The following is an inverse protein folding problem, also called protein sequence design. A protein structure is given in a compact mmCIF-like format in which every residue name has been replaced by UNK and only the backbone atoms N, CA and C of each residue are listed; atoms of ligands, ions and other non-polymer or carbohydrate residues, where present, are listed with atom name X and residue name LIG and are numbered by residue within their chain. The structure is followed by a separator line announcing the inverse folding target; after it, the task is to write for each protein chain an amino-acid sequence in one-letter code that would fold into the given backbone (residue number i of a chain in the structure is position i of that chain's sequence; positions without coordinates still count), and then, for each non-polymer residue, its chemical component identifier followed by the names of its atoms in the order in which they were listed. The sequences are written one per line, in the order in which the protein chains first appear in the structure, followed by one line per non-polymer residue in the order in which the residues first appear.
data_IF_225902265619
#
_entry.id   IF_225902265619
#
_cell.length_a   1.000
_cell.length_b   1.000
_cell.length_c   1.000
_cell.angle_alpha   90.00
_cell.angle_beta   90.00
_cell.angle_gamma   90.00
#
_symmetry.space_group_name_H-M   'P 1'
#
loop_
_entity.id
_entity.type
_entity.pdbx_description
1 polymer ?
#
# COMPACT_ATOMS: atom_id res chain seq x y z
N UNK A 1 4.34 -9.68 14.67
CA UNK A 1 4.02 -8.67 13.91
C UNK A 1 2.72 -7.36 14.18
N UNK A 2 2.68 -6.01 14.89
CA UNK A 2 1.15 -5.19 14.71
C UNK A 2 1.46 -5.08 13.59
N UNK A 3 0.39 -5.51 12.73
CA UNK A 3 0.24 -4.77 11.28
C UNK A 3 -0.39 -3.51 11.36
N UNK A 4 0.16 -2.72 10.91
CA UNK A 4 -0.25 -1.29 10.91
C UNK A 4 -1.00 -1.05 10.02
N UNK A 5 -2.80 -1.51 10.02
CA UNK A 5 -3.48 -1.42 9.29
C UNK A 5 -4.21 -0.03 8.81
N UNK A 6 -5.05 0.30 8.18
CA UNK A 6 -5.73 1.52 7.46
C UNK A 6 -6.58 0.80 6.54
N UNK A 7 -7.56 1.50 6.88
CA UNK A 7 -8.79 1.92 5.76
C UNK A 7 -8.92 2.89 4.45
N UNK A 8 -8.89 2.75 3.35
CA UNK A 8 -9.26 3.91 2.70
C UNK A 8 -10.57 3.97 1.33
N UNK A 9 -11.22 4.39 1.85
CA UNK A 9 -12.19 5.04 0.93
C UNK A 9 -12.19 5.22 -0.63
N UNK A 10 -11.91 4.57 -1.08
CA UNK A 10 -11.66 4.37 -2.93
C UNK A 10 -12.45 5.32 -3.24
N UNK A 11 -11.75 5.87 -3.89
CA UNK A 11 -12.87 7.57 -4.61
C UNK A 11 -13.11 7.02 -6.55
N UNK A 12 -11.41 6.75 -6.60
CA UNK A 12 -11.14 5.95 -8.44
C UNK A 12 -10.27 4.80 -8.26
N UNK A 13 -10.56 4.11 -9.73
CA UNK A 13 -9.49 3.24 -9.28
C UNK A 13 -9.41 3.34 -11.03
N UNK A 14 -8.29 2.85 -11.25
CA UNK A 14 -7.87 2.11 -13.11
C UNK A 14 -7.24 0.63 -12.75
N UNK A 15 -7.71 0.16 -14.12
CA UNK A 15 -6.89 -1.08 -13.98
C UNK A 15 -6.30 -1.18 -15.57
N UNK A 16 -5.59 -1.83 -15.88
CA UNK A 16 -4.49 -1.74 -17.07
C UNK A 16 -3.82 -2.97 -16.78
N UNK A 17 -3.72 -3.32 -18.12
CA UNK A 17 -3.13 -5.04 -18.29
C UNK A 17 -3.79 -5.82 -18.18
N UNK A 18 -3.35 -7.13 -18.05
CA UNK A 18 -3.90 -8.63 -17.52
C UNK A 18 -2.70 -9.55 -17.07
N UNK A 19 -2.98 -10.04 -15.99
CA UNK A 19 -2.05 -11.02 -15.09
C UNK A 19 -2.28 -12.56 -15.44
N UNK A 20 -1.53 -13.20 -16.41
CA UNK A 20 -1.54 -14.29 -16.61
C UNK A 20 -1.30 -15.03 -15.26
N UNK A 21 -0.86 -15.01 -14.33
CA UNK A 21 -0.46 -15.20 -12.98
C UNK A 21 -1.43 -15.04 -11.73
N UNK A 22 -2.50 -14.59 -12.20
CA UNK A 22 -3.97 -14.60 -11.24
C UNK A 22 -4.47 -15.75 -10.83
N UNK A 23 -4.80 -15.55 -9.38
CA UNK A 23 -5.13 -16.74 -8.62
C UNK A 23 -6.76 -16.08 -8.77
N UNK A 24 -7.90 -16.87 -9.00
CA UNK A 24 -9.05 -16.48 -8.42
C UNK A 24 -9.48 -17.97 -7.54
N UNK A 25 -11.13 -16.92 -6.54
CA UNK A 25 -11.15 -15.04 -6.72
C UNK A 25 -10.36 -14.65 -6.11
N UNK A 26 -10.14 -13.08 -7.02
CA UNK A 26 -9.60 -11.99 -6.15
C UNK A 26 -10.13 -10.76 -6.77
N UNK A 27 -9.46 -9.62 -5.72
CA UNK A 27 -10.21 -8.19 -5.85
C UNK A 27 -9.14 -7.77 -6.49
N UNK A 28 -9.16 -7.06 -7.95
CA UNK A 28 -8.22 -6.33 -8.83
C UNK A 28 -7.93 -5.10 -8.19
N UNK A 29 -7.04 -4.65 -8.99
CA UNK A 29 -6.95 -3.02 -8.91
C UNK A 29 -5.77 -2.55 -7.94
N UNK A 30 -4.62 -1.71 -8.57
CA UNK A 30 -3.22 -1.51 -7.90
C UNK A 30 -3.41 0.29 -8.02
N UNK A 31 -4.02 0.88 -8.63
CA UNK A 31 -4.08 2.59 -9.05
C UNK A 31 -4.94 3.31 -8.18
N UNK A 32 -5.14 3.16 -7.11
CA UNK A 32 -6.54 3.94 -6.40
C UNK A 32 -6.50 4.83 -6.16
N UNK A 33 -7.00 5.73 -5.47
CA UNK A 33 -6.82 7.19 -4.78
C UNK A 33 -7.76 6.87 -4.22
N UNK A 34 -7.93 7.89 -2.95
CA UNK A 34 -9.43 8.20 -1.79
C UNK A 34 -8.60 8.79 -1.01
N UNK A 35 -9.91 8.16 0.03
CA UNK A 35 -9.95 9.27 1.64
C UNK A 35 -9.65 8.09 2.47
N UNK A 36 -9.25 8.59 3.50
CA UNK A 36 -8.83 7.84 4.66
C UNK A 36 -9.91 7.68 5.53
N UNK A 37 -10.68 6.29 5.65
CA UNK A 37 -11.86 6.22 6.38
C UNK A 37 -11.25 5.75 7.77
N UNK A 38 -10.48 4.58 8.37
CA UNK A 38 -9.78 4.74 9.60
C UNK A 38 -8.95 4.39 9.67
N UNK A 39 -8.00 4.67 10.64
CA UNK A 39 -6.65 4.06 11.18
C UNK A 39 -6.51 3.04 11.88
N UNK A 40 -5.56 1.76 12.20
CA UNK A 40 -6.04 1.16 13.92
C UNK A 40 -5.06 1.93 14.79
N UNK A 41 -5.06 1.55 16.17
CA UNK A 41 -4.15 2.45 16.75
C UNK A 41 -2.66 2.15 16.86
N UNK A 42 -1.82 2.89 16.90
CA UNK A 42 -0.61 3.20 16.99
C UNK A 42 -0.13 3.47 15.18
N UNK A 43 -1.37 3.76 14.51
CA UNK A 43 -0.70 4.53 13.21
C UNK A 43 -0.82 6.00 13.77
N UNK A 44 0.16 6.95 13.43
CA UNK A 44 0.71 8.41 13.76
C UNK A 44 0.57 8.73 12.33
N UNK A 45 1.39 7.98 11.14
CA UNK A 45 1.37 9.00 9.92
C UNK A 45 -0.12 9.56 8.88
N UNK A 46 -1.16 9.24 9.68
CA UNK A 46 -2.69 9.22 9.01
C UNK A 46 -3.35 9.30 9.79
N UNK A 47 -4.56 10.08 9.34
CA UNK A 47 -5.86 10.54 10.09
C UNK A 47 -6.92 10.41 8.88
N UNK A 48 -8.13 9.94 9.39
CA UNK A 48 -9.39 9.93 8.43
C UNK A 48 -9.62 11.38 8.09
N UNK A 49 -9.84 11.12 6.97
CA UNK A 49 -10.14 12.65 5.88
C UNK A 49 -8.68 13.07 5.40
N UNK A 50 -7.86 11.81 5.09
CA UNK A 50 -6.30 12.54 4.14
C UNK A 50 -6.70 12.13 3.32
N UNK A 51 -6.21 12.61 2.12
CA UNK A 51 -6.21 12.02 0.59
C UNK A 51 -4.95 11.25 0.13
N UNK A 52 -5.52 10.21 -0.36
CA UNK A 52 -4.18 8.83 -0.27
C UNK A 52 -4.14 8.56 -1.74
N UNK A 53 -3.17 8.06 -2.34
CA UNK A 53 -2.86 6.71 -3.68
C UNK A 53 -2.50 5.49 -3.04
N UNK A 54 -3.22 4.85 -3.51
CA UNK A 54 -2.66 3.59 -3.04
C UNK A 54 -1.01 2.73 -3.89
N UNK A 55 -0.07 2.58 -3.14
CA UNK A 55 1.04 1.82 -3.15
C UNK A 55 1.24 0.61 -3.23
N UNK A 56 1.62 -0.24 -4.34
CA UNK A 56 1.29 -1.47 -4.56
C UNK A 56 3.25 -1.94 -4.08
N UNK A 57 4.16 -1.21 -3.95
CA UNK A 57 5.59 -1.26 -3.50
C UNK A 57 5.23 -0.31 -2.33
N UNK A 58 5.25 -1.24 -1.01
CA UNK A 58 4.84 -1.02 0.54
C UNK A 58 6.66 -0.27 0.65
N UNK A 59 6.94 0.79 1.22
CA UNK A 59 8.25 1.85 2.03
C UNK A 59 7.97 1.43 3.04
N UNK A 60 9.29 0.52 4.18
CA UNK A 60 9.26 0.38 5.50
C UNK A 60 10.15 1.49 5.73
N UNK A 61 11.64 2.48 4.75
CA UNK A 61 11.97 3.10 5.50
C UNK A 61 13.60 2.36 6.08
N UNK A 62 13.40 1.37 6.39
CA UNK A 62 14.08 0.65 7.01
C UNK A 62 15.47 -0.18 6.71
N UNK A 63 15.05 -0.45 5.47
CA UNK A 63 15.83 -1.51 5.11
C UNK A 63 17.07 -1.72 3.91
N UNK A 64 17.95 -2.06 3.60
CA UNK A 64 18.69 -1.29 2.50
C UNK A 64 18.22 -0.97 1.20
N UNK A 65 17.24 -1.29 0.37
CA UNK A 65 16.53 -0.73 -0.56
C UNK A 65 15.67 0.15 -0.02
N UNK A 66 15.36 0.76 0.59
CA UNK A 66 14.83 1.86 1.23
C UNK A 66 15.11 2.98 1.12
N UNK A 67 16.68 2.74 2.35
CA UNK A 67 18.22 3.82 2.80
C UNK A 67 18.89 3.94 1.15
N UNK A 68 18.53 2.95 -0.25
CA UNK A 68 19.40 3.09 -1.72
C UNK A 68 18.54 4.02 -2.22
N UNK A 69 19.29 5.37 -2.29
CA UNK A 69 18.61 6.57 -3.36
C UNK A 69 18.63 5.90 -4.93
N UNK A 70 19.04 5.10 -5.52
CA UNK A 70 19.31 3.94 -6.52
C UNK A 70 18.14 3.27 -6.71
N UNK A 71 17.04 2.96 -6.22
CA UNK A 71 16.20 2.02 -6.40
C UNK A 71 14.76 2.27 -5.38
N UNK A 72 13.85 1.82 -6.21
CA UNK A 72 12.36 2.16 -5.08
C UNK A 72 11.94 0.91 -4.62
N UNK A 73 12.63 -0.10 -4.96
CA UNK A 73 12.87 -1.92 -4.48
C UNK A 73 12.33 -1.45 -2.81
N UNK A 74 11.84 -2.86 -2.60
CA UNK A 74 11.64 -2.96 -0.54
C UNK A 74 11.70 -4.25 -0.38
N UNK A 75 12.46 -4.90 0.54
CA UNK A 75 12.42 -6.17 1.30
C UNK A 75 11.24 -6.43 1.73
N UNK A 76 10.60 -7.23 1.05
CA UNK A 76 8.94 -8.06 1.47
C UNK A 76 8.62 -7.32 2.28
N UNK A 77 7.53 -7.20 2.55
CA UNK A 77 7.19 -6.85 4.17
C UNK A 77 6.59 -8.06 4.79
N UNK A 78 7.63 -8.08 6.36
CA UNK A 78 7.51 -8.91 7.14
C UNK A 78 8.46 -9.67 7.16
N UNK A 79 9.51 -9.82 5.98
CA UNK A 79 11.30 -9.97 6.24
C UNK A 79 11.82 -9.46 6.92
N UNK A 80 12.64 -9.36 7.88
CA UNK A 80 13.79 -8.84 8.64
C UNK A 80 15.09 -9.48 8.02
#
# INVERSE_FOLDING_TARGET
LSMEEVRIKIQGHKVIGSNPEGVSPVMLGHEGAGTMESVEEGVTKFKPGDTVILLYLPQCGECKFCKNHKTNLVKRSGEL
#
